data_IF_500191368790
#
_entry.id   IF_500191368790
#
_cell.length_a   1.000
_cell.length_b   1.000
_cell.length_c   1.000
_cell.angle_alpha   90.00
_cell.angle_beta   90.00
_cell.angle_gamma   90.00
#
_symmetry.space_group_name_H-M   'P 1'
#
loop_
_entity.id
_entity.type
_entity.pdbx_description
1 polymer ?
#
# COMPACT_ATOMS: atom_id res chain seq x y z
N UNK A 1 13.64 11.24 -30.03
CA UNK A 1 13.96 12.27 -31.38
C UNK A 1 15.01 13.15 -29.78
N UNK A 2 15.88 14.21 -29.97
CA UNK A 2 15.99 15.50 -29.36
C UNK A 2 15.37 16.64 -29.87
N UNK A 3 14.55 17.20 -29.45
CA UNK A 3 14.09 18.64 -30.08
C UNK A 3 15.05 19.83 -29.75
N UNK A 4 16.01 20.02 -29.01
CA UNK A 4 16.79 21.17 -28.47
C UNK A 4 16.79 21.91 -29.28
N UNK A 5 17.52 21.40 -30.83
CA UNK A 5 18.07 22.64 -31.78
C UNK A 5 17.09 22.53 -32.69
N UNK A 6 15.87 22.41 -32.61
CA UNK A 6 14.91 22.48 -34.09
C UNK A 6 14.49 23.77 -33.59
N UNK A 7 13.52 24.05 -34.34
CA UNK A 7 12.77 25.78 -34.22
C UNK A 7 11.54 25.56 -33.47
N UNK A 8 10.79 26.75 -32.70
CA UNK A 8 9.76 26.46 -32.40
C UNK A 8 8.79 25.51 -32.79
N UNK A 9 8.40 25.71 -34.04
CA UNK A 9 7.25 25.34 -34.65
C UNK A 9 7.23 23.70 -35.07
N UNK A 10 8.93 23.39 -35.74
CA UNK A 10 9.46 22.16 -36.17
C UNK A 10 9.27 20.93 -35.00
N UNK A 11 9.71 21.93 -33.75
CA UNK A 11 9.26 21.18 -32.34
C UNK A 11 8.26 20.78 -32.18
N UNK A 12 7.05 21.64 -31.80
CA UNK A 12 5.59 21.25 -31.78
C UNK A 12 5.34 20.78 -32.58
N UNK A 13 5.28 20.63 -33.98
CA UNK A 13 5.04 19.64 -35.01
C UNK A 13 5.14 18.23 -34.72
N UNK A 14 6.45 17.99 -34.34
CA UNK A 14 7.77 16.58 -33.53
C UNK A 14 6.91 16.11 -32.60
N UNK A 15 6.45 17.09 -31.52
CA UNK A 15 5.73 16.95 -30.39
C UNK A 15 4.55 15.88 -31.17
N UNK A 16 3.87 16.81 -31.34
CA UNK A 16 2.25 16.25 -32.00
C UNK A 16 2.28 15.26 -32.37
N UNK A 17 3.18 15.28 -33.68
CA UNK A 17 3.63 13.71 -34.41
C UNK A 17 3.24 12.77 -33.38
N UNK A 18 4.23 12.41 -32.56
CA UNK A 18 4.41 11.23 -31.66
C UNK A 18 3.57 11.19 -30.67
N UNK A 19 2.98 12.14 -30.17
CA UNK A 19 1.72 12.26 -29.12
C UNK A 19 0.77 11.37 -29.88
N UNK A 20 -0.04 12.15 -31.34
CA UNK A 20 -0.89 11.44 -32.24
C UNK A 20 -0.38 9.57 -32.19
N UNK A 21 0.49 9.61 -33.08
CA UNK A 21 1.24 8.15 -33.15
C UNK A 21 0.74 7.14 -31.78
N UNK A 22 1.17 7.92 -30.69
CA UNK A 22 1.36 6.77 -29.27
C UNK A 22 0.12 7.15 -28.98
N UNK A 23 -1.08 8.15 -29.42
CA UNK A 23 -2.60 8.14 -28.89
C UNK A 23 -3.36 7.28 -30.28
N UNK A 24 -3.12 7.22 -31.17
CA UNK A 24 -3.29 6.06 -32.19
C UNK A 24 -3.05 4.74 -31.60
N UNK A 25 -1.90 4.33 -31.40
CA UNK A 25 -1.77 2.68 -31.03
C UNK A 25 -2.31 2.61 -29.71
N UNK A 26 -2.34 3.33 -28.69
CA UNK A 26 -3.45 3.22 -27.94
C UNK A 26 -5.12 2.87 -27.98
N UNK A 27 -5.33 3.37 -28.79
CA UNK A 27 -6.84 3.36 -29.47
C UNK A 27 -6.89 1.94 -30.28
N UNK A 28 -6.04 2.08 -31.44
CA UNK A 28 -5.98 0.24 -32.07
C UNK A 28 -5.33 -0.89 -30.84
N UNK A 29 -5.32 -0.59 -29.41
CA UNK A 29 -4.65 -1.63 -28.70
C UNK A 29 -5.83 -1.77 -27.65
N UNK A 30 -6.05 -0.95 -27.67
CA UNK A 30 -7.15 -0.91 -26.38
C UNK A 30 -8.39 -1.85 -26.55
N UNK A 31 -8.83 -2.44 -27.72
CA UNK A 31 -10.28 -3.97 -27.65
C UNK A 31 -8.67 -5.00 -27.16
N UNK A 32 -7.74 -5.35 -27.48
CA UNK A 32 -7.24 -6.40 -27.57
C UNK A 32 -7.06 -6.12 -25.97
N UNK A 33 -6.14 -5.21 -25.31
CA UNK A 33 -5.88 -5.43 -24.14
C UNK A 33 -6.54 -5.04 -22.83
N UNK A 34 -7.79 -4.56 -23.29
CA UNK A 34 -9.73 -4.99 -22.67
C UNK A 34 -9.77 -6.39 -22.49
N UNK A 35 -9.75 -7.02 -23.89
CA UNK A 35 -10.17 -8.38 -23.98
C UNK A 35 -9.43 -9.24 -22.75
N UNK A 36 -7.98 -8.91 -23.20
CA UNK A 36 -7.16 -9.83 -22.55
C UNK A 36 -7.41 -9.43 -21.19
N UNK A 37 -7.36 -8.38 -20.42
CA UNK A 37 -7.38 -7.82 -18.68
C UNK A 37 -9.15 -8.50 -18.32
N UNK A 38 -9.94 -8.90 -19.57
CA UNK A 38 -10.87 -9.09 -19.15
C UNK A 38 -11.43 -10.61 -19.05
N UNK A 39 -10.48 -11.63 -19.65
CA UNK A 39 -9.99 -12.94 -19.64
C UNK A 39 -9.51 -13.04 -18.19
N UNK A 40 -8.57 -12.66 -17.80
CA UNK A 40 -7.86 -12.39 -16.82
C UNK A 40 -8.49 -12.37 -15.21
N UNK A 41 -9.52 -11.14 -15.17
CA UNK A 41 -10.12 -10.43 -14.59
C UNK A 41 -11.25 -11.56 -13.55
N UNK A 42 -12.22 -12.49 -14.77
CA UNK A 42 -12.53 -13.60 -14.98
C UNK A 42 -11.83 -14.69 -14.15
N UNK A 43 -10.70 -14.95 -14.54
CA UNK A 43 -10.36 -16.20 -13.76
C UNK A 43 -9.55 -15.92 -12.44
N UNK A 44 -9.28 -14.47 -12.03
CA UNK A 44 -8.95 -14.05 -10.67
C UNK A 44 -10.27 -13.93 -10.18
N UNK A 45 -11.20 -13.51 -10.51
CA UNK A 45 -12.89 -13.47 -9.55
C UNK A 45 -12.93 -14.54 -9.40
N UNK A 46 -12.50 -15.58 -10.10
CA UNK A 46 -13.26 -17.08 -9.77
C UNK A 46 -12.26 -17.55 -8.45
N UNK A 47 -10.48 -17.18 -8.78
CA UNK A 47 -9.58 -17.62 -7.69
C UNK A 47 -9.50 -17.03 -6.09
N UNK A 48 -10.28 -15.50 -6.35
CA UNK A 48 -10.57 -14.94 -5.22
C UNK A 48 -11.64 -15.30 -4.51
N UNK A 49 -13.15 -15.22 -5.32
CA UNK A 49 -13.97 -15.84 -4.84
C UNK A 49 -13.88 -17.24 -4.07
N UNK A 50 -13.27 -18.10 -4.54
CA UNK A 50 -12.85 -19.24 -3.62
C UNK A 50 -11.84 -19.34 -2.28
N UNK A 51 -10.67 -18.57 -2.35
CA UNK A 51 -10.21 -17.96 -1.24
C UNK A 51 -11.27 -17.17 -0.59
N UNK A 52 -11.86 -16.42 -0.64
CA UNK A 52 -12.37 -15.12 -0.44
C UNK A 52 -13.69 -16.54 0.72
N UNK A 53 -14.26 -17.53 0.17
CA UNK A 53 -14.92 -18.53 1.14
C UNK A 53 -13.95 -19.42 1.75
N UNK A 54 -13.26 -19.82 1.13
CA UNK A 54 -12.07 -20.40 2.36
C UNK A 54 -11.98 -19.70 3.80
N UNK A 55 -11.50 -18.41 3.44
CA UNK A 55 -10.91 -17.38 4.27
C UNK A 55 -12.57 -17.12 5.49
N UNK A 56 -13.75 -17.09 4.90
CA UNK A 56 -14.83 -16.62 5.55
C UNK A 56 -14.89 -18.16 6.68
N UNK A 57 -14.67 -19.32 6.47
CA UNK A 57 -15.11 -20.50 6.78
C UNK A 57 -14.17 -20.42 7.64
N UNK A 58 -13.33 -20.03 8.19
CA UNK A 58 -11.99 -19.67 9.12
C UNK A 58 -12.89 -18.69 10.21
N UNK A 59 -13.72 -18.25 10.21
CA UNK A 59 -14.31 -17.55 11.29
C UNK A 59 -15.92 -18.18 12.02
N UNK A 60 -16.26 -17.48 12.61
CA UNK A 60 -17.49 -18.23 13.49
C UNK A 60 -18.53 -17.04 12.58
N UNK A 61 -19.85 -17.69 12.74
CA UNK A 61 -20.68 -17.09 11.91
C UNK A 61 -21.28 -16.29 12.51
N UNK A 62 -21.26 -15.64 13.92
CA UNK A 62 -21.91 -14.44 13.98
C UNK A 62 -21.23 -13.23 14.16
N UNK A 63 -19.53 -13.25 13.77
CA UNK A 63 -18.61 -12.93 13.11
C UNK A 63 -18.99 -12.33 12.10
N UNK A 64 -19.18 -13.25 10.99
CA UNK A 64 -19.57 -12.92 9.67
C UNK A 64 -20.66 -12.45 9.46
N UNK A 65 -22.20 -12.35 10.43
CA UNK A 65 -23.31 -11.36 10.11
C UNK A 65 -23.03 -10.52 10.45
N UNK A 66 -22.04 -10.17 11.77
CA UNK A 66 -21.94 -8.56 12.25
C UNK A 66 -21.40 -8.16 11.45
N UNK A 67 -20.17 -8.28 10.73
CA UNK A 67 -19.51 -7.51 9.63
C UNK A 67 -20.34 -7.28 8.44
N UNK A 68 -21.19 -8.79 7.70
CA UNK A 68 -22.07 -8.09 6.36
C UNK A 68 -22.82 -6.82 6.81
N UNK A 69 -23.31 -6.59 8.35
CA UNK A 69 -24.63 -5.87 8.53
C UNK A 69 -23.66 -4.29 8.12
N UNK A 70 -22.64 -4.33 9.10
CA UNK A 70 -21.56 -2.99 8.84
C UNK A 70 -21.58 -3.14 7.46
N UNK A 71 -20.55 -3.91 6.73
CA UNK A 71 -20.63 -3.41 5.31
C UNK A 71 -21.68 -2.90 4.71
N UNK A 72 -23.07 -3.95 4.63
CA UNK A 72 -24.37 -3.42 3.97
C UNK A 72 -24.71 -1.93 4.16
N UNK A 73 -24.50 -1.69 5.61
CA UNK A 73 -24.78 -0.60 6.06
C UNK A 73 -24.05 0.58 5.77
N UNK A 74 -22.87 0.17 5.72
CA UNK A 74 -22.04 1.51 5.19
C UNK A 74 -21.71 1.83 3.60
N UNK A 75 -22.36 0.30 2.62
CA UNK A 75 -22.40 0.50 1.43
C UNK A 75 -24.01 1.28 1.04
N UNK A 76 -24.70 0.99 1.83
CA UNK A 76 -26.14 2.16 1.50
C UNK A 76 -25.99 3.64 1.92
N UNK A 77 -25.24 3.92 2.88
CA UNK A 77 -24.90 5.10 3.69
C UNK A 77 -23.62 5.32 3.44
N UNK A 78 -22.78 5.94 3.36
CA UNK A 78 -21.21 6.39 2.95
C UNK A 78 -20.97 7.49 4.22
N UNK A 79 -22.19 7.96 5.38
CA UNK A 79 -21.84 9.03 6.39
C UNK A 79 -21.56 7.90 7.32
N UNK A 80 -22.14 6.55 7.27
CA UNK A 80 -21.82 5.54 8.26
C UNK A 80 -20.34 5.07 8.08
N UNK A 81 -19.87 4.62 10.12
CA UNK A 81 -18.61 4.29 10.41
C UNK A 81 -18.36 3.22 8.91
N UNK A 82 -16.88 3.42 8.31
CA UNK A 82 -16.59 2.66 7.31
C UNK A 82 -15.46 1.38 7.32
N UNK A 83 -16.08 0.27 7.52
CA UNK A 83 -15.42 -0.74 8.23
C UNK A 83 -14.44 -1.59 8.08
N UNK A 84 -13.74 -0.66 6.52
CA UNK A 84 -12.59 -0.99 6.29
C UNK A 84 -11.87 0.31 6.57
N UNK A 85 -11.74 1.09 6.98
CA UNK A 85 -11.40 2.14 7.99
C UNK A 85 -10.83 1.41 9.55
N UNK A 86 -9.28 1.04 9.64
CA UNK A 86 -8.78 1.01 10.80
C UNK A 86 -9.00 2.34 11.59
N UNK A 87 -9.79 2.62 12.18
CA UNK A 87 -9.69 3.59 13.38
C UNK A 87 -8.63 3.36 14.14
N UNK A 88 -8.24 2.56 15.08
CA UNK A 88 -6.98 1.98 15.85
C UNK A 88 -5.97 2.77 14.61
N UNK A 89 -5.53 1.84 13.49
CA UNK A 89 -4.61 2.91 12.96
C UNK A 89 -3.99 4.01 12.34
N UNK A 90 -5.14 4.71 12.53
CA UNK A 90 -4.84 6.58 12.69
C UNK A 90 -4.79 7.01 13.99
N UNK A 91 -4.17 6.20 14.81
CA UNK A 91 -4.24 6.72 16.65
C UNK A 91 -2.71 6.06 16.66
N UNK A 92 -2.03 5.37 16.24
CA UNK A 92 -1.04 4.56 16.45
C UNK A 92 0.09 4.91 15.35
N UNK A 93 0.56 6.25 15.02
CA UNK A 93 1.59 7.05 14.24
C UNK A 93 2.87 6.15 15.68
N UNK A 94 3.30 5.10 14.82
CA UNK A 94 4.72 4.58 15.35
C UNK A 94 5.94 5.56 15.92
N UNK A 95 5.77 7.25 15.16
CA UNK A 95 6.40 8.42 15.99
C UNK A 95 5.74 9.13 17.40
N UNK A 96 4.48 8.49 17.46
CA UNK A 96 3.84 8.91 18.77
C UNK A 96 3.81 8.30 19.40
N UNK A 97 3.72 6.40 19.34
CA UNK A 97 3.95 5.75 20.23
C UNK A 97 5.51 5.77 20.83
N UNK A 98 6.03 5.89 20.02
CA UNK A 98 7.74 5.81 20.46
C UNK A 98 7.84 7.46 21.51
N UNK A 99 7.39 8.26 20.96
CA UNK A 99 7.26 9.76 21.98
C UNK A 99 6.78 9.37 23.63
N UNK A 100 5.03 8.83 23.40
CA UNK A 100 4.97 8.53 24.61
C UNK A 100 5.48 7.51 25.36
N UNK A 101 6.18 5.90 24.99
CA UNK A 101 7.38 5.62 25.48
C UNK A 101 8.54 5.99 26.27
N UNK A 102 9.22 6.99 25.07
CA UNK A 102 10.49 8.26 25.71
C UNK A 102 10.19 8.82 26.56
N UNK A 103 8.93 9.42 26.85
CA UNK A 103 7.84 10.46 27.97
C UNK A 103 8.13 9.54 29.22
N UNK A 104 7.78 8.60 29.06
CA UNK A 104 7.55 7.09 29.73
C UNK A 104 9.10 6.75 31.20
N UNK A 105 10.08 7.23 30.14
CA UNK A 105 11.26 6.44 30.17
C UNK A 105 12.22 7.45 30.86
N UNK A 106 12.02 8.86 30.31
CA UNK A 106 12.14 10.17 31.19
C UNK A 106 11.79 10.34 32.72
N UNK A 107 10.29 9.88 33.00
CA UNK A 107 9.44 9.67 34.21
C UNK A 107 10.58 8.98 35.10
N UNK A 108 10.63 7.65 34.69
CA UNK A 108 10.94 6.55 35.72
C UNK A 108 12.81 6.31 35.90
N UNK A 109 13.74 7.34 35.62
CA UNK A 109 14.85 7.74 35.81
C UNK A 109 15.33 6.81 37.20
N UNK A 110 15.70 6.01 37.71
CA UNK A 110 16.54 5.51 38.55
C UNK A 110 18.43 5.54 38.42
N UNK A 111 18.97 5.23 38.52
CA UNK A 111 20.22 5.72 39.11
C UNK A 111 21.32 4.98 37.68
N UNK A 112 20.77 3.93 37.44
CA UNK A 112 21.13 2.63 36.50
C UNK A 112 21.14 2.73 35.10
N UNK A 113 20.78 3.79 34.57
CA UNK A 113 20.51 3.66 33.39
C UNK A 113 21.59 3.69 32.15
N UNK A 114 21.40 3.56 30.92
CA UNK A 114 22.12 3.30 29.94
C UNK A 114 21.67 4.80 29.01
N UNK A 115 23.60 4.86 28.82
CA UNK A 115 23.36 6.12 28.44
C UNK A 115 22.58 6.31 26.89
N UNK A 116 21.49 7.08 26.84
CA UNK A 116 20.78 7.31 25.78
C UNK A 116 19.09 6.47 26.08
N UNK A 117 18.85 5.79 26.98
CA UNK A 117 17.55 5.07 27.25
C UNK A 117 17.46 3.85 26.58
N UNK A 118 16.75 3.01 27.40
CA UNK A 118 16.27 1.75 26.62
C UNK A 118 15.51 1.80 25.52
N UNK A 119 14.44 2.36 25.14
CA UNK A 119 13.77 2.52 24.26
C UNK A 119 14.71 3.21 22.97
N UNK A 120 15.62 3.96 22.89
CA UNK A 120 16.30 4.54 22.43
C UNK A 120 17.48 3.04 21.74
N UNK A 121 17.71 2.64 22.58
CA UNK A 121 18.25 0.87 22.31
C UNK A 121 17.46 -0.07 21.10
N UNK A 122 16.48 -0.11 21.83
CA UNK A 122 15.36 -1.21 21.18
C UNK A 122 15.15 -0.72 19.88
N UNK A 123 14.45 0.80 19.87
CA UNK A 123 14.53 1.33 18.20
C UNK A 123 15.94 1.20 17.14
N UNK A 124 16.75 1.71 18.39
CA UNK A 124 18.03 1.01 17.04
C UNK A 124 18.18 0.00 16.59
N UNK A 125 18.06 -0.87 17.77
CA UNK A 125 18.20 -2.45 17.49
C UNK A 125 17.18 -3.21 16.11
N UNK A 126 16.00 -2.50 16.38
CA UNK A 126 15.16 -3.34 15.17
C UNK A 126 15.27 -2.20 14.12
N UNK A 127 15.62 -1.15 14.03
CA UNK A 127 15.87 -0.33 12.80
C UNK A 127 17.21 -1.11 11.67
N UNK A 128 17.79 -1.79 12.61
CA UNK A 128 19.09 -2.37 12.35
C UNK A 128 18.68 -3.74 11.53
N UNK A 129 18.11 -4.48 12.24
CA UNK A 129 17.28 -5.67 11.90
C UNK A 129 16.14 -5.66 10.57
N UNK A 130 15.82 -4.56 10.35
CA UNK A 130 14.89 -4.35 9.00
C UNK A 130 16.21 -4.58 8.39
N UNK A 131 16.98 -3.20 8.18
CA UNK A 131 18.21 -2.96 7.10
C UNK A 131 19.02 -4.23 7.03
N UNK A 132 18.84 -5.41 7.80
CA UNK A 132 19.47 -6.12 7.80
C UNK A 132 18.97 -7.61 6.94
N UNK A 133 17.25 -7.49 7.12
CA UNK A 133 16.63 -8.37 6.88
C UNK A 133 16.67 -8.26 5.20
N UNK A 134 15.91 -7.34 4.83
CA UNK A 134 15.77 -6.08 3.41
C UNK A 134 17.35 -6.35 2.57
N UNK A 135 18.39 -6.13 3.12
CA UNK A 135 19.74 -6.77 3.12
C UNK A 135 19.95 -8.31 2.33
N UNK A 136 19.59 -9.09 3.55
CA UNK A 136 19.52 -10.84 3.06
C UNK A 136 18.35 -11.00 1.90
N UNK A 137 17.51 -10.18 1.74
CA UNK A 137 16.44 -10.51 0.90
C UNK A 137 16.53 -10.66 -0.95
N UNK A 138 17.28 -9.50 -1.06
CA UNK A 138 18.01 -9.60 -1.79
C UNK A 138 19.24 -10.66 -2.30
N UNK A 139 19.71 -11.31 -2.54
CA UNK A 139 20.85 -12.29 -3.38
C UNK A 139 21.21 -11.17 -4.36
N UNK A 140 22.93 -11.30 -3.67
CA UNK A 140 24.10 -10.61 -4.70
C UNK A 140 23.93 -11.36 -5.75
N UNK A 141 23.56 -11.35 -6.85
CA UNK A 141 23.72 -11.67 -8.12
C UNK A 141 24.95 -10.62 -8.66
N UNK A 142 26.36 -11.51 -8.35
CA UNK A 142 27.22 -10.50 -9.46
C UNK A 142 27.49 -11.99 -10.03
#
# INVERSE_FOLDING_TARGET
MSTKLMTPWARRETIDDHARGWNWRKITQLRSSLLKGLQEAIKMSAHHSSLHAKFTESFPPDTIEAWEREVVAWETDHNKLNPFDDEESKQDNMAAIRLELANEEVSEVSSDTIEGGALAFLCAGLDIEEKQLVALSFPLHY
#
